data_IF_214175619655
#
_entry.id   IF_214175619655
#
_cell.length_a   1.000
_cell.length_b   1.000
_cell.length_c   1.000
_cell.angle_alpha   90.00
_cell.angle_beta   90.00
_cell.angle_gamma   90.00
#
_symmetry.space_group_name_H-M   'P 1'
#
loop_
_entity.id
_entity.type
_entity.pdbx_description
1 polymer ?
#
# COMPACT_ATOMS: atom_id res chain seq x y z
N UNK A 1 18.69 10.66 40.43
CA UNK A 1 18.67 10.15 39.00
C UNK A 1 18.25 11.44 38.06
N UNK A 2 19.10 11.10 36.76
CA UNK A 2 18.88 11.85 35.77
C UNK A 2 17.64 11.42 34.64
N UNK A 3 16.23 11.56 35.44
CA UNK A 3 14.98 11.38 34.70
C UNK A 3 14.29 12.00 33.21
N UNK A 4 15.15 13.22 33.09
CA UNK A 4 14.85 14.12 31.56
C UNK A 4 14.51 13.39 30.77
N UNK A 5 15.56 12.27 30.23
CA UNK A 5 15.36 11.42 29.09
C UNK A 5 14.06 10.87 29.35
N UNK A 6 13.40 10.23 30.20
CA UNK A 6 12.45 9.33 30.58
C UNK A 6 10.76 9.97 30.30
N UNK A 7 11.02 11.38 30.98
CA UNK A 7 9.91 12.55 30.71
C UNK A 7 10.29 12.66 29.02
N UNK A 8 11.31 12.64 28.34
CA UNK A 8 10.67 13.39 27.18
C UNK A 8 10.12 12.10 26.27
N UNK A 9 10.69 10.57 26.71
CA UNK A 9 10.03 9.35 26.22
C UNK A 9 8.64 9.64 25.90
N UNK A 10 8.31 9.60 27.15
CA UNK A 10 6.48 9.65 28.05
C UNK A 10 5.96 10.69 26.82
N UNK A 11 6.73 11.96 26.64
CA UNK A 11 6.59 13.09 25.87
C UNK A 11 6.25 12.63 24.89
N UNK A 12 7.28 12.08 24.22
CA UNK A 12 6.92 11.84 22.21
C UNK A 12 6.24 10.65 22.25
N UNK A 13 5.72 10.12 23.12
CA UNK A 13 5.24 8.68 22.92
C UNK A 13 3.54 8.95 23.25
N UNK A 14 3.36 10.03 24.02
CA UNK A 14 1.93 10.57 23.88
C UNK A 14 1.48 11.36 23.15
N UNK A 15 2.54 12.36 21.98
CA UNK A 15 2.05 12.74 21.25
C UNK A 15 2.15 12.04 19.76
N UNK A 16 2.66 10.58 19.63
CA UNK A 16 2.61 9.96 18.58
C UNK A 16 1.12 9.06 18.73
N UNK A 17 1.07 8.53 19.96
CA UNK A 17 -0.24 8.03 20.31
C UNK A 17 -1.50 8.94 19.88
N UNK A 18 -1.27 10.20 20.52
CA UNK A 18 -2.69 11.36 19.71
C UNK A 18 -2.71 11.31 18.50
N UNK A 19 -1.74 11.70 17.63
CA UNK A 19 -1.45 11.37 16.41
C UNK A 19 -2.31 10.39 15.53
N UNK A 20 -1.72 8.84 16.38
CA UNK A 20 -2.60 7.47 15.62
C UNK A 20 -3.85 8.05 16.25
N UNK A 21 -4.61 8.41 16.99
CA UNK A 21 -6.00 8.88 17.51
C UNK A 21 -7.01 9.13 16.88
N UNK A 22 -6.31 10.91 16.37
CA UNK A 22 -7.27 11.68 15.19
C UNK A 22 -7.22 10.67 13.78
N UNK A 23 -6.12 9.94 13.31
CA UNK A 23 -5.75 9.42 12.12
C UNK A 23 -6.55 7.76 11.89
N UNK A 24 -6.69 7.55 13.52
CA UNK A 24 -7.46 6.09 13.08
C UNK A 24 -9.07 6.29 13.29
N UNK A 25 -9.42 7.78 13.40
CA UNK A 25 -10.71 8.26 13.91
C UNK A 25 -11.07 7.38 15.33
N UNK A 26 -10.82 7.05 16.08
CA UNK A 26 -10.83 6.24 17.23
C UNK A 26 -12.07 7.05 17.69
N UNK A 27 -12.52 7.83 17.51
CA UNK A 27 -14.01 8.52 18.44
C UNK A 27 -14.76 7.82 17.02
N UNK A 28 -15.07 7.98 16.03
CA UNK A 28 -16.17 7.36 15.13
C UNK A 28 -15.91 5.79 15.04
N UNK A 29 -14.96 4.71 15.53
CA UNK A 29 -14.76 3.87 15.96
C UNK A 29 -15.17 2.94 16.82
N UNK A 30 -15.09 3.95 18.26
CA UNK A 30 -15.98 3.93 20.05
C UNK A 30 -17.66 4.19 19.78
N UNK A 31 -17.98 5.01 18.85
CA UNK A 31 -19.46 4.94 18.17
C UNK A 31 -20.10 4.30 17.65
N UNK A 32 -18.81 4.07 16.49
CA UNK A 32 -19.84 2.33 15.84
C UNK A 32 -19.58 0.90 17.14
N UNK A 33 -18.69 0.74 17.79
CA UNK A 33 -18.33 -0.42 18.44
C UNK A 33 -19.75 -0.36 19.41
N UNK A 34 -20.55 0.93 19.77
CA UNK A 34 -21.48 0.59 20.71
C UNK A 34 -22.94 0.45 20.11
N UNK A 35 -22.99 1.22 18.92
CA UNK A 35 -23.86 1.03 17.84
C UNK A 35 -24.00 -1.04 17.29
N UNK A 36 -22.78 -1.55 16.74
CA UNK A 36 -22.51 -2.81 17.32
C UNK A 36 -23.16 -3.54 18.02
N UNK A 37 -22.62 -3.39 19.59
CA UNK A 37 -23.44 -3.91 20.66
C UNK A 37 -24.84 -3.51 20.88
N UNK A 38 -25.27 -2.72 20.88
CA UNK A 38 -26.65 -2.55 20.14
C UNK A 38 -27.22 -3.52 19.79
N UNK A 39 -26.94 -3.25 17.79
CA UNK A 39 -27.25 -4.54 17.01
C UNK A 39 -27.24 -5.82 17.48
N UNK A 40 -26.13 -6.14 18.38
CA UNK A 40 -26.42 -7.71 18.54
C UNK A 40 -27.19 -8.02 19.86
N UNK A 41 -27.78 -7.13 20.48
CA UNK A 41 -28.85 -6.98 21.41
C UNK A 41 -29.91 -7.04 20.63
N UNK A 42 -30.34 -6.84 19.92
CA UNK A 42 -31.31 -7.48 18.86
C UNK A 42 -31.64 -8.80 18.53
N UNK A 43 -32.48 -9.77 19.21
CA UNK A 43 -33.11 -10.66 18.83
C UNK A 43 -33.26 -11.21 17.06
N UNK A 44 -33.37 -10.32 16.65
CA UNK A 44 -33.94 -10.49 15.12
C UNK A 44 -32.28 -10.69 14.27
N UNK A 45 -31.25 -10.06 14.89
CA UNK A 45 -29.98 -10.67 14.29
C UNK A 45 -29.84 -11.95 14.17
N UNK A 46 -29.99 -12.68 15.52
CA UNK A 46 -29.70 -13.51 15.33
C UNK A 46 -30.42 -14.91 15.04
N UNK A 47 -31.15 -14.23 14.00
CA UNK A 47 -31.96 -15.07 12.84
C UNK A 47 -31.18 -15.21 11.72
N UNK A 48 -30.55 -14.55 11.14
CA UNK A 48 -29.50 -14.98 10.03
C UNK A 48 -27.79 -14.64 11.01
N UNK A 49 -27.69 -16.01 10.12
CA UNK A 49 -26.34 -16.63 11.26
C UNK A 49 -25.00 -15.60 10.63
N UNK A 50 -25.18 -15.51 8.95
CA UNK A 50 -24.34 -14.47 8.39
C UNK A 50 -24.25 -13.03 8.77
N UNK A 51 -25.06 -12.41 8.88
CA UNK A 51 -24.86 -10.92 9.98
C UNK A 51 -24.47 -11.25 11.01
N UNK A 52 -24.86 -12.42 11.89
CA UNK A 52 -24.60 -12.15 13.24
C UNK A 52 -23.16 -12.42 13.53
N UNK A 53 -22.66 -13.05 12.74
CA UNK A 53 -21.05 -13.69 12.29
C UNK A 53 -20.39 -12.18 11.87
N UNK A 54 -20.91 -11.39 10.99
CA UNK A 54 -19.88 -10.49 10.63
C UNK A 54 -19.82 -9.36 11.52
N UNK A 55 -21.37 -8.86 12.09
CA UNK A 55 -21.20 -8.11 13.30
C UNK A 55 -20.41 -8.71 14.57
N UNK A 56 -20.48 -10.07 14.80
CA UNK A 56 -19.30 -10.41 15.87
C UNK A 56 -18.37 -10.22 16.00
N UNK A 57 -17.26 -10.29 14.54
CA UNK A 57 -15.89 -9.94 14.11
C UNK A 57 -15.64 -8.81 13.96
N UNK A 58 -16.79 -7.54 13.77
CA UNK A 58 -16.53 -6.64 13.52
C UNK A 58 -16.48 -5.82 14.84
N UNK A 59 -17.39 -6.53 16.12
CA UNK A 59 -17.21 -6.17 17.44
C UNK A 59 -15.59 -6.76 18.20
N UNK A 60 -15.23 -7.91 17.66
CA UNK A 60 -14.02 -8.00 18.55
C UNK A 60 -12.84 -7.22 17.79
N UNK A 61 -13.09 -6.87 16.60
CA UNK A 61 -11.33 -5.96 16.05
C UNK A 61 -11.98 -4.81 16.73
N UNK A 62 -13.06 -3.85 17.15
CA UNK A 62 -13.41 -2.82 17.46
C UNK A 62 -12.80 -2.69 18.84
N UNK A 63 -13.33 -3.34 19.73
CA UNK A 63 -13.03 -3.61 20.76
C UNK A 63 -11.47 -4.00 21.23
N UNK A 64 -10.82 -4.46 20.64
CA UNK A 64 -9.43 -4.90 20.65
C UNK A 64 -8.36 -3.28 20.16
N UNK A 65 -9.15 -2.53 19.33
CA UNK A 65 -8.42 -1.75 18.86
C UNK A 65 -8.74 -0.27 20.48
N UNK A 66 -9.95 -0.20 20.53
CA UNK A 66 -10.38 0.72 21.36
C UNK A 66 -9.64 0.47 22.99
N UNK A 67 -9.57 -1.13 23.14
CA UNK A 67 -9.29 -1.39 24.31
C UNK A 67 -7.46 -1.16 24.33
N UNK A 68 -7.20 -1.20 23.53
CA UNK A 68 -5.27 -1.13 23.47
C UNK A 68 -5.07 -0.04 23.44
N UNK A 69 -5.65 1.14 22.35
CA UNK A 69 -5.78 2.43 22.82
C UNK A 69 -5.85 3.02 24.27
N UNK A 70 -6.96 2.45 24.53
CA UNK A 70 -7.40 3.02 26.02
C UNK A 70 -6.24 3.07 27.20
N UNK A 71 -6.13 1.74 26.91
CA UNK A 71 -5.11 1.09 27.83
C UNK A 71 -3.54 1.56 27.28
N UNK A 72 -3.38 1.95 26.60
CA UNK A 72 -2.16 2.76 26.84
C UNK A 72 -1.54 4.08 27.15
N UNK A 73 -3.08 4.84 26.73
CA UNK A 73 -3.39 6.28 26.89
C UNK A 73 -3.13 6.07 28.44
N UNK A 74 -4.15 5.40 29.23
CA UNK A 74 -3.80 4.68 30.79
C UNK A 74 -2.06 4.81 31.08
N UNK A 75 -1.62 3.96 30.51
CA UNK A 75 -0.42 3.79 31.20
C UNK A 75 0.75 4.75 30.64
N UNK A 76 0.61 5.80 29.69
CA UNK A 76 1.52 7.01 29.39
C UNK A 76 1.02 7.91 30.67
N UNK A 77 -0.19 7.86 30.87
CA UNK A 77 -0.70 8.85 31.66
C UNK A 77 -0.14 8.77 33.26
N UNK A 78 -0.70 7.19 33.49
CA UNK A 78 -0.54 6.95 34.80
C UNK A 78 1.50 7.12 34.96
N UNK A 79 2.27 6.74 34.06
CA UNK A 79 3.47 6.69 33.89
C UNK A 79 4.40 8.03 34.55
N UNK A 80 3.76 9.34 34.38
CA UNK A 80 4.15 10.41 34.40
C UNK A 80 4.04 10.44 35.90
N UNK A 81 3.03 10.26 36.62
CA UNK A 81 2.70 10.55 38.32
C UNK A 81 3.77 9.65 38.53
N UNK A 82 3.60 8.08 38.02
CA UNK A 82 4.51 7.21 39.06
C UNK A 82 5.91 7.34 38.87
N UNK A 83 6.36 7.82 37.40
CA UNK A 83 8.28 9.02 37.79
C UNK A 83 7.96 10.11 38.31
N UNK A 84 7.09 10.78 38.98
CA UNK A 84 7.65 11.89 39.99
C UNK A 84 7.65 11.18 41.30
N UNK A 85 6.73 10.16 41.47
CA UNK A 85 6.56 9.53 42.82
C UNK A 85 7.95 8.72 43.49
N UNK A 86 8.25 7.98 42.34
CA UNK A 86 9.63 7.29 42.51
C UNK A 86 10.62 7.92 42.59
N UNK A 87 11.08 9.11 41.48
CA UNK A 87 12.14 10.27 42.03
C UNK A 87 12.20 11.04 43.17
N UNK A 88 11.33 11.16 44.06
CA UNK A 88 10.92 11.52 45.04
C UNK A 88 11.25 10.71 46.71
N UNK A 89 11.28 9.49 46.07
CA UNK A 89 11.24 8.39 47.02
C UNK A 89 12.99 7.22 46.61
N UNK A 90 13.26 7.66 45.62
CA UNK A 90 14.75 6.79 44.93
C UNK A 90 14.03 5.86 44.55
N UNK A 91 13.09 5.03 44.16
CA UNK A 91 12.74 3.77 44.30
C UNK A 91 12.90 3.54 42.52
N UNK A 92 14.32 2.71 42.50
CA UNK A 92 14.87 2.18 41.35
C UNK A 92 14.14 0.83 40.42
N UNK A 93 13.33 0.15 41.16
CA UNK A 93 12.57 -0.45 40.79
C UNK A 93 11.45 -0.61 40.02
N UNK A 94 10.52 0.44 40.61
CA UNK A 94 9.82 1.35 40.19
C UNK A 94 9.80 1.79 38.71
N UNK A 95 11.26 2.56 38.25
CA UNK A 95 11.17 2.85 37.36
C UNK A 95 11.70 1.91 36.00
N UNK A 96 12.20 1.27 37.05
CA UNK A 96 12.83 -0.33 35.94
C UNK A 96 11.17 -0.96 35.55
N UNK A 97 10.14 -1.15 36.07
CA UNK A 97 9.21 -1.37 35.92
C UNK A 97 8.19 -0.49 35.02
N UNK A 98 8.21 0.54 34.87
CA UNK A 98 7.86 1.52 34.05
C UNK A 98 8.36 1.53 32.73
N UNK A 99 10.12 1.42 32.80
CA UNK A 99 10.55 1.48 31.22
C UNK A 99 10.55 0.88 30.62
N UNK A 100 9.87 -0.93 31.25
CA UNK A 100 9.63 -1.98 30.64
C UNK A 100 7.81 -2.02 30.00
N UNK A 101 7.14 -1.51 30.59
CA UNK A 101 5.59 -0.59 29.97
C UNK A 101 5.78 0.22 29.12
N UNK A 102 6.16 0.74 29.05
CA UNK A 102 6.83 2.24 28.34
C UNK A 102 7.25 1.53 26.86
N UNK A 103 8.30 0.49 26.99
CA UNK A 103 8.62 -0.18 25.99
C UNK A 103 7.84 -1.00 25.05
N UNK A 104 7.01 -1.70 25.55
CA UNK A 104 5.69 -2.26 25.20
C UNK A 104 4.83 -1.48 24.31
N UNK A 105 4.65 -0.53 25.23
CA UNK A 105 3.66 0.59 24.76
C UNK A 105 4.43 1.40 22.99
N UNK A 106 5.76 1.66 23.73
CA UNK A 106 6.63 2.18 22.34
C UNK A 106 6.19 1.42 20.77
N UNK A 107 6.57 -0.06 21.35
CA UNK A 107 6.73 -1.36 20.49
C UNK A 107 4.84 -1.22 19.86
N UNK A 108 4.37 -1.11 20.29
CA UNK A 108 2.57 -1.23 20.02
C UNK A 108 2.14 -0.10 19.46
N UNK A 109 2.55 1.34 19.45
CA UNK A 109 2.97 2.27 19.23
C UNK A 109 3.39 2.02 17.33
N UNK A 110 4.24 1.74 17.59
CA UNK A 110 4.88 1.66 16.28
C UNK A 110 4.68 0.53 15.19
N UNK A 111 4.09 -0.64 15.79
CA UNK A 111 3.12 -1.68 15.52
C UNK A 111 2.34 -0.52 14.43
N UNK A 112 1.16 -0.18 14.98
CA UNK A 112 0.24 0.71 14.41
C UNK A 112 0.12 1.77 13.41
N UNK A 113 1.31 2.50 13.78
CA UNK A 113 1.78 3.57 12.81
C UNK A 113 2.49 2.88 11.43
N UNK A 114 2.95 1.14 11.25
CA UNK A 114 3.24 0.62 10.00
C UNK A 114 2.30 -0.04 9.71
N UNK A 115 1.33 -0.37 10.48
CA UNK A 115 0.15 -1.02 10.30
C UNK A 115 -0.50 0.09 8.80
N UNK A 116 -0.46 1.51 9.77
CA UNK A 116 -1.02 2.58 8.79
C UNK A 116 -0.82 2.71 7.94
N UNK A 117 0.94 3.27 8.13
CA UNK A 117 1.53 3.19 6.60
C UNK A 117 1.44 2.37 5.19
N UNK A 118 1.19 1.38 5.30
CA UNK A 118 0.68 -0.02 4.45
C UNK A 118 -0.62 -0.40 4.48
N UNK A 119 -1.49 0.37 4.61
CA UNK A 119 -2.97 0.30 3.96
C UNK A 119 -3.44 0.19 3.08
N UNK A 120 -2.32 0.31 2.01
CA UNK A 120 -3.53 0.07 0.38
C UNK A 120 -3.12 -1.79 0.07
N UNK A 121 -3.94 -1.93 -0.45
CA UNK A 121 -4.47 -3.04 -1.16
C UNK A 121 -3.36 -4.10 -1.56
N UNK A 122 -2.24 -3.14 -2.71
CA UNK A 122 -1.00 -3.20 -3.29
C UNK A 122 0.24 -3.31 -2.20
N UNK A 123 -0.13 -2.91 -0.72
CA UNK A 123 0.91 -2.13 -0.57
C UNK A 123 1.90 -3.24 -0.22
N UNK A 124 1.63 -4.31 0.39
CA UNK A 124 2.04 -5.81 0.35
C UNK A 124 2.63 -6.43 -0.84
N UNK A 125 3.06 -5.78 -1.53
CA UNK A 125 3.32 -6.45 -3.09
C UNK A 125 4.87 -6.44 -3.23
N UNK A 126 5.51 -6.68 -4.13
CA UNK A 126 6.88 -6.84 -4.56
C UNK A 126 6.74 -5.16 -5.88
N UNK A 127 7.63 -5.02 -6.04
CA UNK A 127 7.44 -3.46 -6.52
C UNK A 127 9.15 -3.57 -8.13
N UNK A 128 8.09 -2.85 -8.61
CA UNK A 128 9.04 -2.84 -10.32
C UNK A 128 9.32 -1.10 -9.80
N UNK A 129 10.41 -0.74 -10.22
CA UNK A 129 11.14 0.88 -10.10
C UNK A 129 11.77 1.28 -11.43
N UNK A 130 11.04 2.06 -11.78
CA UNK A 130 11.17 2.78 -13.06
C UNK A 130 11.62 4.18 -13.51
N UNK A 131 13.43 4.09 -13.88
CA UNK A 131 14.12 5.82 -13.53
C UNK A 131 14.08 5.58 -15.00
N UNK A 132 14.04 7.13 -15.33
CA UNK A 132 14.31 7.56 -16.48
C UNK A 132 14.65 9.28 -16.38
N UNK A 133 15.91 9.43 -17.17
CA UNK A 133 16.64 10.38 -17.31
C UNK A 133 15.66 11.49 -18.40
N UNK A 134 15.39 12.73 -17.86
CA UNK A 134 15.03 13.84 -17.88
C UNK A 134 15.41 14.59 -19.07
N UNK A 135 14.82 15.75 -18.94
CA UNK A 135 15.60 16.88 -20.13
C UNK A 135 17.17 17.27 -19.56
N UNK A 136 17.97 17.27 -20.25
CA UNK A 136 19.15 17.33 -19.97
C UNK A 136 20.70 16.74 -20.19
N UNK A 137 20.48 15.84 -21.35
CA UNK A 137 21.74 15.67 -22.12
C UNK A 137 22.25 14.68 -20.77
N UNK A 138 23.97 14.76 -21.04
CA UNK A 138 24.38 13.69 -20.18
C UNK A 138 24.27 13.92 -18.68
N UNK A 139 24.34 15.02 -18.38
CA UNK A 139 23.76 15.57 -16.79
C UNK A 139 22.98 15.04 -16.56
N UNK A 140 21.56 15.02 -17.21
CA UNK A 140 20.57 13.96 -16.48
C UNK A 140 20.82 12.25 -16.82
N UNK A 141 21.31 11.91 -17.45
CA UNK A 141 21.72 10.61 -17.85
C UNK A 141 22.74 10.15 -16.36
N UNK A 142 23.40 10.88 -16.06
CA UNK A 142 24.09 10.56 -14.55
C UNK A 142 23.67 10.72 -13.73
N UNK A 143 22.70 11.83 -13.73
CA UNK A 143 22.12 12.18 -12.66
C UNK A 143 20.84 10.68 -12.40
N UNK A 144 20.01 9.78 -13.38
CA UNK A 144 19.72 8.66 -13.38
C UNK A 144 20.45 7.87 -13.15
N UNK A 145 21.87 7.84 -13.08
CA UNK A 145 22.91 6.74 -12.87
C UNK A 145 22.79 6.68 -11.21
N UNK A 146 23.00 7.85 -10.53
CA UNK A 146 23.05 8.20 -9.55
C UNK A 146 22.08 7.78 -8.32
N UNK A 147 20.57 7.92 -9.06
CA UNK A 147 19.45 7.68 -8.71
C UNK A 147 19.26 6.20 -8.60
N UNK A 148 19.40 5.19 -9.95
CA UNK A 148 19.69 4.32 -9.90
C UNK A 148 20.56 3.34 -8.30
N UNK A 149 21.59 3.92 -7.90
CA UNK A 149 22.99 3.25 -7.48
C UNK A 149 21.86 3.78 -5.66
N UNK A 150 21.72 4.78 -5.97
CA UNK A 150 20.86 4.92 -4.39
C UNK A 150 19.78 3.98 -4.59
N UNK A 151 18.77 3.75 -5.23
CA UNK A 151 17.65 3.00 -5.05
C UNK A 151 18.28 1.31 -4.75
N UNK A 152 18.71 0.81 -5.37
CA UNK A 152 19.79 -0.57 -5.34
C UNK A 152 20.25 -0.63 -3.57
N UNK A 153 20.93 0.41 -3.48
CA UNK A 153 21.62 0.95 -2.23
C UNK A 153 20.46 0.63 -1.10
N UNK A 154 19.38 0.99 -0.92
CA UNK A 154 18.38 1.25 -0.38
C UNK A 154 17.83 0.06 -0.19
N UNK A 155 17.78 -0.62 -1.44
CA UNK A 155 17.05 -2.07 -1.22
C UNK A 155 17.65 -3.11 -0.86
N UNK A 156 19.06 -3.32 -0.91
CA UNK A 156 19.82 -4.19 0.11
C UNK A 156 19.54 -3.61 1.20
N UNK A 157 19.97 -2.52 2.13
CA UNK A 157 19.89 -2.20 3.31
C UNK A 157 18.41 -3.04 4.20
N UNK A 158 17.49 -2.66 3.12
CA UNK A 158 16.25 -3.78 3.46
C UNK A 158 15.83 -4.90 2.92
N UNK A 159 17.48 -5.27 3.21
CA UNK A 159 17.42 -7.15 2.92
C UNK A 159 16.28 -7.38 1.57
N UNK A 160 15.71 -6.65 0.66
CA UNK A 160 15.09 -6.59 -0.38
C UNK A 160 15.58 -7.87 -1.54
N UNK A 161 15.59 -8.29 -2.20
CA UNK A 161 15.89 -9.31 -2.97
C UNK A 161 16.09 -8.52 -4.39
N UNK A 162 17.16 -7.25 -4.59
CA UNK A 162 17.13 -6.52 -5.39
C UNK A 162 17.49 -6.85 -6.81
N UNK A 163 16.63 -6.91 -8.37
CA UNK A 163 16.99 -7.58 -9.36
C UNK A 163 17.03 -5.78 -10.29
N UNK A 164 18.14 -5.99 -11.03
CA UNK A 164 18.42 -5.14 -12.52
C UNK A 164 17.46 -5.78 -13.35
N UNK A 165 16.60 -5.44 -14.00
CA UNK A 165 16.09 -5.85 -15.15
C UNK A 165 16.07 -5.01 -16.24
N UNK A 166 16.66 -4.27 -16.51
CA UNK A 166 16.73 -3.60 -17.62
C UNK A 166 17.55 -1.97 -17.46
N UNK A 167 18.53 -1.83 -17.97
CA UNK A 167 19.06 -0.96 -18.29
C UNK A 167 19.53 0.08 -19.86
N UNK A 168 19.19 0.88 -20.15
CA UNK A 168 19.08 1.88 -21.41
C UNK A 168 20.52 2.70 -20.90
N UNK A 169 21.74 2.19 -21.78
CA UNK A 169 22.83 3.30 -21.67
C UNK A 169 22.87 4.87 -21.87
N UNK A 170 22.95 5.67 -21.36
CA UNK A 170 23.55 7.13 -22.13
C UNK A 170 23.91 6.95 -22.92
N UNK A 171 24.29 8.21 -23.87
CA UNK A 171 25.29 8.15 -25.53
C UNK A 171 26.88 8.52 -24.59
N UNK A 172 26.63 9.32 -23.93
CA UNK A 172 28.04 9.59 -23.06
C UNK A 172 28.75 9.04 -21.88
N UNK A 173 27.62 9.19 -20.98
CA UNK A 173 27.82 9.00 -19.55
C UNK A 173 26.42 8.47 -18.85
N UNK A 174 26.21 8.00 -17.64
CA UNK A 174 25.36 7.60 -17.47
C UNK A 174 24.01 6.58 -18.28
N UNK A 175 22.69 6.73 -17.53
CA UNK A 175 21.68 5.80 -18.09
C UNK A 175 20.43 6.90 -18.97
N UNK A 176 19.88 5.91 -19.56
CA UNK A 176 18.88 6.78 -20.29
C UNK A 176 17.30 6.59 -19.29
N UNK A 177 17.47 4.88 -18.87
CA UNK A 177 16.03 4.55 -18.34
C UNK A 177 17.18 3.33 -17.87
N UNK A 178 16.45 2.75 -16.65
CA UNK A 178 16.63 1.75 -16.21
C UNK A 178 15.21 0.81 -15.34
N UNK A 179 15.01 -0.21 -15.10
CA UNK A 179 13.83 -0.73 -13.95
C UNK A 179 14.77 -2.02 -13.51
N UNK A 180 14.43 -1.44 -11.82
CA UNK A 180 14.79 -2.45 -10.82
C UNK A 180 13.40 -3.03 -10.44
N UNK A 181 13.48 -4.47 -10.25
CA UNK A 181 13.00 -5.31 -9.30
C UNK A 181 13.38 -5.52 -8.04
N UNK A 182 11.76 -4.79 -6.99
CA UNK A 182 12.20 -5.28 -5.37
C UNK A 182 11.22 -6.17 -5.25
N UNK A 183 12.15 -7.61 -4.89
CA UNK A 183 11.25 -8.60 -4.46
C UNK A 183 11.32 -8.80 -2.93
N UNK A 184 10.15 -8.84 -2.58
CA UNK A 184 9.57 -8.75 -1.05
C UNK A 184 8.45 -8.03 -0.10
N UNK A 185 8.17 -8.11 1.07
CA UNK A 185 6.79 -7.81 1.35
C UNK A 185 6.65 -6.48 2.01
N UNK A 186 5.93 -5.79 1.11
CA UNK A 186 5.73 -3.98 1.72
C UNK A 186 7.20 -3.74 0.86
N UNK A 187 7.27 -4.10 -0.42
CA UNK A 187 8.66 -3.60 -1.35
C UNK A 187 7.73 -2.22 -2.12
N UNK A 188 6.63 -2.91 -2.48
CA UNK A 188 5.42 -1.60 -3.42
C UNK A 188 5.48 -0.61 -2.21
N UNK A 189 4.55 -0.62 -1.09
CA UNK A 189 4.16 0.13 0.00
C UNK A 189 5.40 1.18 0.55
N UNK A 190 6.30 0.50 0.39
CA UNK A 190 7.48 1.73 0.77
C UNK A 190 7.69 2.27 -0.20
N UNK A 191 7.85 1.82 -1.52
CA UNK A 191 8.19 2.60 -2.30
C UNK A 191 7.50 3.70 -3.39
N UNK A 192 6.60 3.38 -3.46
CA UNK A 192 5.24 4.59 -3.86
C UNK A 192 5.06 5.27 -3.96
N UNK A 193 5.95 6.05 -2.53
CA UNK A 193 5.85 7.48 -2.13
C UNK A 193 6.90 7.91 -2.82
N UNK A 194 8.12 7.19 -3.50
CA UNK A 194 9.01 7.70 -4.12
C UNK A 194 9.03 8.33 -5.71
N UNK A 195 7.45 7.96 -6.26
CA UNK A 195 6.81 8.49 -7.53
C UNK A 195 6.55 9.62 -7.70
N UNK A 196 7.80 10.51 -8.71
CA UNK A 196 7.68 11.56 -8.90
C UNK A 196 8.85 11.96 -9.62
N UNK A 197 9.57 13.54 -9.44
CA UNK A 197 10.81 13.48 -10.28
C UNK A 197 11.58 14.29 -9.06
N UNK A 198 13.08 13.94 -9.40
CA UNK A 198 14.66 14.05 -8.53
C UNK A 198 15.17 15.09 -9.53
N UNK A 199 14.99 16.53 -8.65
CA UNK A 199 15.64 17.60 -9.06
C UNK A 199 17.21 17.33 -8.50
N UNK A 200 18.68 17.35 -9.45
CA UNK A 200 19.43 17.46 -9.37
C UNK A 200 20.28 19.10 -9.23
N UNK A 201 20.75 19.72 -8.51
CA UNK A 201 21.64 21.06 -8.68
C UNK A 201 22.74 20.52 -8.32
N UNK A 202 23.67 20.89 -9.47
CA UNK A 202 25.42 20.60 -8.98
C UNK A 202 26.30 21.71 -9.85
N UNK A 203 27.28 21.67 -9.37
CA UNK A 203 28.79 22.15 -10.25
C UNK A 203 28.49 20.59 -11.74
N UNK A 204 28.19 20.91 -12.77
CA UNK A 204 28.46 19.81 -13.55
C UNK A 204 30.21 19.20 -13.70
N UNK A 205 30.39 18.12 -13.45
CA UNK A 205 31.57 17.51 -14.05
C UNK A 205 31.86 17.54 -15.74
N UNK A 206 31.10 17.32 -16.13
CA UNK A 206 30.73 17.55 -18.11
C UNK A 206 31.21 19.00 -18.73
N UNK A 207 30.74 20.04 -18.15
CA UNK A 207 30.77 21.25 -17.95
C UNK A 207 32.35 21.91 -18.12
N UNK A 208 33.13 22.05 -19.00
CA UNK A 208 34.69 22.86 -18.78
C UNK A 208 34.66 23.96 -18.20
N UNK A 209 33.52 24.31 -17.87
CA UNK A 209 33.27 26.09 -17.09
C UNK A 209 32.85 25.62 -15.75
N UNK A 210 32.68 24.23 -15.20
CA UNK A 210 31.97 23.87 -13.86
C UNK A 210 30.79 24.98 -13.95
N UNK A 211 30.02 24.91 -14.34
CA UNK A 211 28.80 26.06 -14.39
C UNK A 211 27.90 24.78 -13.67
N UNK A 212 27.19 25.58 -12.37
CA UNK A 212 25.99 24.90 -11.65
C UNK A 212 24.94 24.90 -12.85
N UNK A 213 23.92 23.35 -12.87
CA UNK A 213 23.49 22.40 -13.60
C UNK A 213 21.95 22.35 -12.75
N UNK A 214 21.32 21.90 -13.68
CA UNK A 214 19.98 21.60 -12.85
C UNK A 214 19.33 21.09 -13.72
N UNK A 215 19.52 19.16 -13.30
CA UNK A 215 18.95 18.32 -13.78
C UNK A 215 18.06 17.64 -13.33
N UNK A 216 17.11 16.75 -13.95
CA UNK A 216 15.67 15.90 -13.71
C UNK A 216 15.82 14.59 -14.13
N UNK A 217 15.47 13.87 -13.18
CA UNK A 217 15.61 12.36 -13.58
C UNK A 217 14.05 12.27 -13.04
N UNK A 218 12.71 11.02 -13.47
CA UNK A 218 11.16 10.24 -13.07
C UNK A 218 11.88 9.41 -12.11
N UNK A 219 11.06 9.09 -11.24
CA UNK A 219 11.10 7.95 -11.03
C UNK A 219 9.46 7.59 -11.01
N UNK A 220 9.13 5.82 -10.99
CA UNK A 220 7.73 5.55 -11.25
C UNK A 220 7.48 4.07 -10.85
N UNK A 221 6.84 3.86 -9.93
CA UNK A 221 6.88 2.53 -9.35
C UNK A 221 5.72 1.86 -9.42
N UNK A 222 5.70 0.52 -9.49
CA UNK A 222 4.37 -0.04 -9.90
C UNK A 222 4.40 -1.33 -9.04
N UNK A 223 3.47 -1.99 -8.81
CA UNK A 223 3.60 -3.03 -8.05
C UNK A 223 3.22 -4.32 -9.17
N UNK A 224 3.89 -5.24 -8.35
CA UNK A 224 3.83 -6.90 -9.20
C UNK A 224 2.84 -7.63 -8.59
N UNK A 225 1.54 -7.17 -9.65
CA UNK A 225 0.68 -8.06 -9.93
C UNK A 225 0.67 -9.57 -10.74
N UNK A 226 0.68 -10.65 -9.36
CA UNK A 226 0.50 -12.26 -10.25
C UNK A 226 -0.66 -12.46 -11.36
N UNK A 227 0.19 -12.74 -12.22
CA UNK A 227 -1.24 -13.09 -13.33
C UNK A 227 -1.53 -14.34 -13.55
N UNK A 228 -2.30 -14.75 -12.16
CA UNK A 228 -3.22 -15.96 -11.84
C UNK A 228 -3.90 -15.70 -11.45
N UNK A 229 -5.10 -15.20 -12.45
CA UNK A 229 -6.70 -15.12 -12.13
C UNK A 229 -7.44 -16.29 -11.84
N UNK A 230 -7.50 -17.03 -10.88
CA UNK A 230 -8.38 -18.03 -10.63
C UNK A 230 -9.72 -17.73 -10.33
N UNK A 231 -10.87 -18.10 -11.74
CA UNK A 231 -12.05 -17.13 -11.20
C UNK A 231 -12.74 -18.68 -10.51
N UNK A 232 -12.68 -18.44 -9.29
CA UNK A 232 -13.84 -19.42 -8.43
C UNK A 232 -15.30 -18.56 -8.38
N UNK A 233 -16.06 -19.88 -9.29
CA UNK A 233 -17.29 -19.98 -8.92
C UNK A 233 -18.17 -20.35 -7.84
N UNK A 234 -19.03 -19.56 -6.76
CA UNK A 234 -19.76 -19.96 -6.35
C UNK A 234 -21.11 -20.33 -6.45
N UNK A 235 -21.79 -21.72 -6.75
CA UNK A 235 -22.59 -22.18 -7.17
C UNK A 235 -23.92 -21.33 -6.24
N UNK A 236 -23.78 -20.67 -5.23
CA UNK A 236 -25.11 -19.73 -4.63
C UNK A 236 -25.39 -18.38 -5.27
N UNK A 237 -24.08 -18.19 -6.46
CA UNK A 237 -24.53 -16.78 -6.80
C UNK A 237 -24.84 -16.70 -8.32
N UNK A 238 -25.08 -18.09 -8.64
CA UNK A 238 -25.62 -18.47 -9.88
C UNK A 238 -27.65 -18.87 -10.06
N UNK A 239 -27.96 -18.17 -10.83
CA UNK A 239 -29.20 -18.17 -11.41
C UNK A 239 -29.56 -19.46 -12.98
N UNK A 240 -29.60 -20.60 -12.52
CA UNK A 240 -30.03 -21.07 -13.80
C UNK A 240 -31.47 -21.44 -14.23
N UNK A 241 -31.64 -20.78 -15.75
CA UNK A 241 -32.83 -21.27 -15.87
C UNK A 241 -32.90 -21.85 -17.47
N UNK A 242 -33.61 -22.92 -17.36
CA UNK A 242 -34.31 -23.40 -18.33
C UNK A 242 -35.21 -23.70 -19.20
N UNK A 243 -34.86 -23.37 -20.70
CA UNK A 243 -35.94 -23.01 -21.56
C UNK A 243 -35.88 -23.87 -22.64
N UNK A 244 -36.95 -23.74 -23.75
CA UNK A 244 -37.49 -24.16 -24.89
C UNK A 244 -36.04 -23.44 -25.70
N UNK A 245 -35.79 -24.30 -26.92
CA UNK A 245 -34.94 -23.68 -27.61
C UNK A 245 -35.36 -23.26 -28.88
N UNK A 246 -35.69 -21.80 -29.25
CA UNK A 246 -36.09 -21.42 -30.24
C UNK A 246 -34.95 -21.50 -31.55
N UNK A 247 -35.06 -22.53 -32.67
CA UNK A 247 -34.07 -21.93 -33.87
C UNK A 247 -35.00 -23.51 -34.78
N UNK A 248 -34.20 -23.52 -35.75
CA UNK A 248 -34.58 -24.16 -37.21
C UNK A 248 -34.25 -25.62 -36.70
N UNK A 249 -34.88 -26.30 -36.26
CA UNK A 249 -34.56 -27.78 -35.59
C UNK A 249 -35.84 -28.50 -35.76
N UNK A 250 -35.76 -30.10 -35.94
CA UNK A 250 -37.18 -30.49 -36.11
C UNK A 250 -37.54 -30.84 -35.02
N UNK A 251 -39.38 -31.78 -35.24
CA UNK A 251 -40.45 -32.12 -34.27
C UNK A 251 -39.57 -31.52 -32.42
N UNK A 252 -38.85 -32.73 -32.61
CA UNK A 252 -37.80 -32.59 -30.83
C UNK A 252 -36.91 -31.76 -30.44
N UNK A 253 -36.68 -30.90 -30.68
CA UNK A 253 -36.32 -29.42 -30.08
C UNK A 253 -37.03 -28.46 -29.64
N UNK A 254 -38.05 -28.50 -30.13
CA UNK A 254 -39.32 -27.72 -29.86
C UNK A 254 -40.03 -28.32 -28.61
N UNK A 255 -39.64 -29.20 -28.04
CA UNK A 255 -40.73 -29.97 -27.08
C UNK A 255 -40.05 -30.32 -25.87
N UNK A 256 -39.06 -30.33 -25.83
CA UNK A 256 -37.75 -30.35 -24.96
C UNK A 256 -37.00 -28.84 -24.05
N UNK A 257 -36.85 -28.65 -23.20
CA UNK A 257 -36.57 -27.58 -22.34
C UNK A 257 -35.06 -28.07 -22.01
N UNK A 258 -34.30 -28.11 -23.06
CA UNK A 258 -32.55 -28.11 -22.99
C UNK A 258 -31.83 -27.15 -23.32
N UNK A 259 -32.75 -26.07 -23.55
CA UNK A 259 -31.46 -24.79 -23.46
C UNK A 259 -31.61 -24.31 -21.74
N UNK A 260 -30.16 -23.85 -21.41
CA UNK A 260 -29.59 -23.45 -20.54
C UNK A 260 -29.04 -22.19 -20.58
N UNK A 261 -29.48 -21.23 -19.28
CA UNK A 261 -29.39 -19.77 -19.39
C UNK A 261 -29.11 -19.55 -17.89
N UNK A 262 -27.18 -19.23 -17.88
CA UNK A 262 -26.77 -19.22 -16.72
C UNK A 262 -26.50 -17.44 -16.57
N UNK A 263 -26.59 -16.63 -15.71
CA UNK A 263 -26.92 -15.74 -14.97
C UNK A 263 -25.98 -15.42 -13.51
N UNK A 264 -24.51 -14.89 -13.69
CA UNK A 264 -23.76 -14.86 -12.44
C UNK A 264 -24.62 -13.28 -12.14
N UNK A 265 -24.90 -13.15 -10.49
CA UNK A 265 -25.76 -12.54 -10.09
C UNK A 265 -24.65 -11.56 -9.84
N UNK A 266 -23.43 -11.76 -9.18
CA UNK A 266 -22.48 -10.03 -8.76
C UNK A 266 -22.20 -9.12 -9.82
N UNK A 267 -21.88 -9.83 -11.08
CA UNK A 267 -21.30 -9.33 -12.44
C UNK A 267 -22.96 -8.89 -13.31
N UNK A 268 -24.08 -9.28 -13.01
CA UNK A 268 -24.82 -9.49 -13.77
C UNK A 268 -24.29 -10.03 -15.49
N UNK A 269 -23.72 -10.84 -15.34
CA UNK A 269 -22.79 -11.74 -16.69
C UNK A 269 -24.05 -12.73 -16.77
N UNK A 270 -24.76 -12.74 -18.92
CA UNK A 270 -25.63 -13.90 -18.13
C UNK A 270 -24.55 -14.73 -19.85
N UNK A 271 -25.01 -15.73 -20.16
CA UNK A 271 -24.65 -17.00 -21.00
C UNK A 271 -25.95 -17.96 -21.64
N UNK A 272 -25.69 -18.16 -22.52
CA UNK A 272 -26.60 -19.20 -22.94
C UNK A 272 -26.36 -20.62 -23.84
N UNK A 273 -26.75 -21.60 -23.84
CA UNK A 273 -26.18 -23.09 -24.39
C UNK A 273 -27.57 -23.70 -24.61
N UNK A 274 -27.42 -24.07 -26.43
CA UNK A 274 -28.35 -24.62 -27.00
C UNK A 274 -28.09 -25.64 -27.83
N UNK A 275 -26.54 -25.63 -28.08
CA UNK A 275 -26.54 -26.16 -29.29
C UNK A 275 -26.71 -28.11 -29.00
N UNK A 276 -26.78 -28.51 -27.48
CA UNK A 276 -27.05 -30.08 -27.58
C UNK A 276 -28.58 -30.72 -27.39
N UNK A 277 -28.11 -31.94 -27.73
CA UNK A 277 -30.06 -32.15 -26.96
C UNK A 277 -30.27 -32.36 -25.44
N UNK A 278 -28.96 -32.95 -25.07
CA UNK A 278 -28.98 -33.04 -23.50
C UNK A 278 -28.64 -31.94 -22.54
N UNK A 279 -29.10 -31.38 -21.73
CA UNK A 279 -29.75 -30.04 -20.77
C UNK A 279 -28.65 -30.26 -19.99
N UNK A 280 -27.86 -30.98 -19.32
CA UNK A 280 -26.44 -31.53 -18.51
C UNK A 280 -24.89 -30.77 -19.81
N UNK A 281 -24.96 -31.66 -20.65
CA UNK A 281 -24.50 -30.88 -21.72
C UNK A 281 -24.32 -29.73 -21.53
N UNK A 282 -25.46 -29.28 -22.08
CA UNK A 282 -25.60 -27.52 -22.24
C UNK A 282 -25.41 -26.92 -21.17
N UNK A 283 -25.59 -27.08 -19.89
CA UNK A 283 -25.40 -26.86 -18.66
C UNK A 283 -23.53 -26.64 -18.66
N UNK A 284 -22.91 -27.51 -18.65
CA UNK A 284 -21.44 -27.91 -18.90
C UNK A 284 -21.21 -26.96 -19.57
N UNK A 285 -21.36 -26.74 -20.99
CA UNK A 285 -21.04 -25.71 -21.80
C UNK A 285 -21.01 -24.07 -21.37
N UNK A 286 -22.28 -23.80 -21.02
CA UNK A 286 -22.89 -22.98 -20.14
C UNK A 286 -22.12 -22.24 -19.29
N UNK A 287 -21.27 -23.30 -18.30
CA UNK A 287 -20.12 -22.55 -17.06
C UNK A 287 -19.25 -22.86 -17.53
N UNK A 288 -18.43 -23.24 -18.92
CA UNK A 288 -17.21 -23.29 -19.89
C UNK A 288 -17.44 -22.04 -19.95
N UNK A 289 -18.63 -20.98 -20.83
CA UNK A 289 -18.56 -20.17 -21.85
C UNK A 289 -18.50 -18.96 -20.24
N UNK A 290 -19.48 -18.97 -18.97
CA UNK A 290 -19.17 -18.56 -18.33
C UNK A 290 -18.04 -17.90 -17.36
N UNK A 291 -17.62 -18.66 -17.07
CA UNK A 291 -15.74 -19.23 -16.52
C UNK A 291 -14.84 -18.29 -17.73
N UNK A 292 -15.32 -18.20 -19.14
CA UNK A 292 -14.19 -17.56 -19.72
C UNK A 292 -14.46 -15.95 -19.90
N UNK A 293 -15.92 -15.30 -19.96
CA UNK A 293 -16.74 -14.65 -19.72
C UNK A 293 -15.99 -13.68 -18.82
N UNK A 294 -15.99 -14.64 -17.43
CA UNK A 294 -15.77 -13.64 -16.15
C UNK A 294 -14.16 -13.56 -15.92
N UNK A 295 -13.37 -14.56 -16.64
CA UNK A 295 -11.73 -14.29 -17.21
C UNK A 295 -11.59 -12.85 -17.78
N UNK A 296 -12.51 -12.85 -19.25
CA UNK A 296 -12.19 -11.40 -19.62
C UNK A 296 -12.19 -10.31 -18.83
N UNK A 297 -13.63 -10.52 -18.24
CA UNK A 297 -13.95 -9.10 -17.37
C UNK A 297 -12.94 -8.86 -16.43
N UNK A 298 -12.73 -10.04 -15.62
CA UNK A 298 -11.33 -9.18 -14.91
C UNK A 298 -10.07 -8.94 -15.21
N UNK A 299 -9.72 -9.60 -16.84
CA UNK A 299 -8.63 -9.04 -17.63
C UNK A 299 -8.76 -7.68 -17.71
N UNK A 300 -10.32 -7.43 -18.09
CA UNK A 300 -10.55 -5.74 -18.72
C UNK A 300 -10.35 -5.31 -17.41
N UNK A 301 -10.92 -5.15 -15.93
CA UNK A 301 -10.58 -4.67 -14.97
C UNK A 301 -9.53 -4.60 -14.39
N UNK A 302 -8.24 -5.36 -14.72
CA UNK A 302 -6.88 -5.06 -14.40
C UNK A 302 -6.30 -4.45 -15.39
N UNK A 303 -6.81 -4.54 -16.65
CA UNK A 303 -6.04 -3.48 -17.95
C UNK A 303 -6.50 -2.21 -17.44
N UNK A 304 -7.37 -2.22 -16.76
CA UNK A 304 -7.95 -0.64 -16.74
C UNK A 304 -7.24 0.00 -15.55
N UNK A 305 -7.21 -0.62 -14.54
CA UNK A 305 -6.25 -0.81 -13.19
C UNK A 305 -5.16 -0.20 -13.60
N UNK A 306 -4.28 -0.88 -14.79
CA UNK A 306 -2.35 -0.76 -14.83
C UNK A 306 -2.96 0.24 -16.07
N UNK A 307 -3.94 0.92 -16.87
CA UNK A 307 -3.68 2.32 -17.65
C UNK A 307 -4.52 3.03 -16.68
N UNK A 308 -4.76 3.41 -15.40
CA UNK A 308 -4.77 4.64 -14.61
C UNK A 308 -3.19 4.28 -14.03
N UNK A 309 -2.66 3.14 -13.88
CA UNK A 309 -1.37 3.38 -13.12
C UNK A 309 -0.43 4.31 -14.48
N UNK A 310 -0.54 3.85 -15.69
CA UNK A 310 0.50 4.36 -16.97
C UNK A 310 -0.27 5.76 -17.15
N UNK A 311 -1.49 6.12 -17.24
CA UNK A 311 -2.31 7.42 -16.82
C UNK A 311 -1.51 8.30 -16.17
N UNK A 312 -1.21 8.17 -14.88
CA UNK A 312 -0.38 8.77 -13.61
C UNK A 312 1.15 8.98 -14.07
N UNK A 313 1.46 7.82 -15.22
CA UNK A 313 3.34 8.02 -15.71
C UNK A 313 3.12 8.93 -16.75
N UNK A 314 2.41 9.48 -17.79
CA UNK A 314 1.95 10.48 -18.34
C UNK A 314 2.11 11.92 -18.09
N UNK A 315 1.56 12.16 -16.85
CA UNK A 315 1.01 13.25 -15.91
C UNK A 315 2.50 13.65 -15.01
N UNK A 316 2.97 12.88 -14.92
CA UNK A 316 4.96 13.30 -14.33
C UNK A 316 5.25 14.30 -14.96
N UNK A 317 4.79 15.50 -15.99
CA UNK A 317 4.94 16.72 -15.98
C UNK A 317 5.90 16.98 -15.52
N UNK A 318 6.75 18.23 -15.33
CA UNK A 318 7.51 19.47 -14.96
C UNK A 318 7.05 19.57 -13.79
N UNK A 319 5.99 19.50 -13.47
CA UNK A 319 5.33 19.74 -12.15
C UNK A 319 5.43 19.11 -10.55
N UNK A 320 5.90 17.96 -11.05
CA UNK A 320 5.57 16.91 -9.53
C UNK A 320 6.79 16.44 -9.15
N UNK A 321 7.42 17.67 -8.41
CA UNK A 321 9.22 17.84 -8.50
C UNK A 321 8.86 16.82 -6.42
N UNK A 322 9.20 15.90 -6.29
CA UNK A 322 8.95 15.25 -4.67
C UNK A 322 10.16 15.49 -3.96
N UNK A 323 11.32 15.75 -4.90
CA UNK A 323 12.52 16.23 -3.74
C UNK A 323 13.93 16.76 -4.47
N UNK A 324 14.62 17.95 -3.94
CA UNK A 324 15.42 18.57 -4.34
C UNK A 324 16.68 18.07 -3.77
N UNK A 325 17.66 17.99 -4.95
CA UNK A 325 18.98 17.81 -4.12
C UNK A 325 20.32 18.70 -4.37
N UNK A 326 20.60 19.68 -3.68
CA UNK A 326 21.52 20.88 -4.03
C UNK A 326 22.73 20.57 -3.70
N UNK A 327 23.77 19.80 -4.26
CA UNK A 327 24.98 19.03 -3.60
C UNK A 327 25.95 20.54 -3.02
N UNK A 328 25.89 21.49 -3.72
CA UNK A 328 26.72 22.98 -3.81
C UNK A 328 26.56 23.28 -2.37
N UNK A 329 24.98 22.91 -1.81
CA UNK A 329 24.89 23.24 -0.24
C UNK A 329 24.44 22.20 0.71
N UNK A 330 25.23 21.50 0.41
CA UNK A 330 24.50 19.88 0.97
C UNK A 330 23.49 19.62 1.42
N UNK A 331 22.43 19.93 0.92
CA UNK A 331 21.13 20.02 1.24
C UNK A 331 20.39 19.48 0.26
N UNK A 332 19.69 17.97 1.11
CA UNK A 332 18.25 17.83 0.05
C UNK A 332 17.08 17.45 0.94
N UNK A 333 16.21 18.06 0.16
CA UNK A 333 14.81 18.60 1.07
C UNK A 333 13.84 17.60 -0.11
N UNK A 334 13.01 17.04 0.96
CA UNK A 334 11.56 16.76 0.44
C UNK A 334 10.41 18.28 0.31
N UNK A 335 9.80 18.59 -0.71
CA UNK A 335 9.26 19.33 -1.34
C UNK A 335 7.75 18.79 -0.89
N UNK A 336 7.41 18.29 -0.26
CA UNK A 336 5.79 17.68 0.04
C UNK A 336 6.15 17.16 1.56
N UNK A 337 6.88 17.31 2.11
CA UNK A 337 6.79 17.05 3.79
C UNK A 337 7.71 17.93 4.23
N UNK A 338 8.80 18.92 3.62
CA UNK A 338 9.86 19.87 3.99
C UNK A 338 11.14 19.10 4.91
N UNK A 339 10.86 18.03 4.99
CA UNK A 339 11.93 17.76 5.88
C UNK A 339 13.20 17.69 4.91
N UNK A 340 14.39 17.93 5.40
CA UNK A 340 15.95 18.17 5.05
C UNK A 340 16.76 17.06 5.87
N UNK A 341 17.90 16.85 4.96
CA UNK A 341 18.82 16.24 5.30
C UNK A 341 20.34 17.21 4.72
N UNK A 342 21.40 17.71 5.58
CA UNK A 342 22.76 18.17 5.60
C UNK A 342 23.48 16.80 5.21
N UNK A 343 23.34 15.79 4.99
CA UNK A 343 24.25 14.51 5.19
C UNK A 343 23.81 14.03 3.77
N UNK A 344 24.32 14.57 2.57
CA UNK A 344 24.09 14.55 0.98
C UNK A 344 24.29 13.27 0.49
N UNK A 345 25.62 12.48 1.42
CA UNK A 345 26.28 11.29 0.64
C UNK A 345 25.75 10.05 1.63
N UNK A 346 25.35 10.36 2.53
CA UNK A 346 24.33 9.09 3.20
C UNK A 346 22.89 8.93 2.44
N UNK A 347 22.30 10.11 2.18
CA UNK A 347 21.21 9.73 1.23
C UNK A 347 21.37 9.32 0.20
N UNK A 348 22.12 9.63 -0.67
CA UNK A 348 22.93 9.03 -1.71
C UNK A 348 23.38 8.03 -2.16
N UNK A 349 23.86 7.48 -0.56
CA UNK A 349 24.46 6.17 -0.03
C UNK A 349 23.04 4.73 0.60
N UNK A 350 21.69 5.54 -0.24
CA UNK A 350 20.62 4.78 -0.27
C UNK A 350 20.15 4.87 1.88
N UNK A 351 20.34 5.99 2.05
CA UNK A 351 19.59 6.27 3.39
C UNK A 351 18.26 7.19 3.11
N UNK A 352 17.49 6.39 3.28
CA UNK A 352 15.94 6.90 2.33
C UNK A 352 15.30 7.34 3.52
N UNK A 353 15.16 6.36 4.29
CA UNK A 353 13.89 6.15 5.05
C UNK A 353 13.33 7.72 5.94
N UNK A 354 14.18 8.14 6.55
CA UNK A 354 13.40 9.76 6.91
C UNK A 354 12.58 10.71 6.09
N UNK A 355 12.81 10.45 4.67
CA UNK A 355 12.06 11.13 3.61
C UNK A 355 10.49 10.05 2.89
N UNK A 356 10.61 8.72 3.19
CA UNK A 356 9.78 7.58 3.11
C UNK A 356 8.83 7.87 4.11
N UNK A 357 9.41 7.69 5.46
CA UNK A 357 8.33 6.94 6.46
C UNK A 357 7.80 8.72 6.84
N UNK A 358 8.19 9.84 6.46
CA UNK A 358 7.38 11.25 6.87
C UNK A 358 6.39 11.59 5.31
N UNK A 359 6.71 10.75 4.41
CA UNK A 359 5.81 10.92 3.42
C UNK A 359 4.65 9.40 3.53
N UNK A 360 4.90 8.70 3.82
CA UNK A 360 3.88 8.06 4.24
C UNK A 360 3.08 7.61 5.27
N UNK A 361 3.89 8.78 6.88
CA UNK A 361 2.71 9.45 7.78
C UNK A 361 2.06 10.26 7.21
N UNK A 362 2.43 11.23 6.65
CA UNK A 362 1.57 12.37 5.60
C UNK A 362 0.65 11.82 4.74
N UNK A 363 0.44 10.66 4.61
CA UNK A 363 -0.65 10.01 3.64
C UNK A 363 0.07 10.11 2.10
N UNK A 364 1.43 9.90 1.43
CA UNK A 364 1.61 10.17 0.23
C UNK A 364 1.71 9.34 -0.37
#
# INVERSE_FOLDING_TARGET
MELSAHYQKISELTERLSVLFDHLELEEKQDRLEEVKLELENPDVWSNPEKAQSLGKEKVQLDNLCETFSKSNSILSDAKELLEMAESENDVDTVNGLLTDLDKTENLISKYEFERMFNGEMDRNSAYLDIQSGSGGTEAQDWAEMILRMYLRWGDKHNFNVKLMEVSAGDVAGIKSATIHFDGEYAFGWLRSEIGIHRLVRKSPYNANGKRHTSFSSVFVSPEIDDDIEIVIDPSELRIDTYRASGAGGQHVNKTESAVRITHLPTSTVVQCQDGRSQHANKDQAMKQLKSKLYELEIQKRNSEKQDVEDLKSDIGWGHQIRSYVLDQSRIKDLRTGIESSNTQDVLDGNLDQFIVASLKAGL
#
